data_IF_305194870370
#
_entry.id   IF_305194870370
#
_cell.length_a   1.000
_cell.length_b   1.000
_cell.length_c   1.000
_cell.angle_alpha   90.00
_cell.angle_beta   90.00
_cell.angle_gamma   90.00
#
_symmetry.space_group_name_H-M   'P 1'
#
loop_
_entity.id
_entity.type
_entity.pdbx_description
1 polymer ?
#
# COMPACT_ATOMS: atom_id res chain seq x y z
N UNK A 1 -32.45 -15.87 -27.53
CA UNK A 1 -31.03 -16.05 -26.35
C UNK A 1 -30.89 -14.56 -26.13
N UNK A 2 -31.33 -13.54 -25.32
CA UNK A 2 -31.61 -12.38 -24.64
C UNK A 2 -30.26 -12.23 -23.82
N UNK A 3 -29.25 -11.34 -24.61
CA UNK A 3 -27.67 -11.04 -23.51
C UNK A 3 -29.02 -10.31 -22.61
N UNK A 4 -28.27 -10.58 -20.72
CA UNK A 4 -28.37 -9.53 -19.98
C UNK A 4 -27.38 -8.68 -19.91
N UNK A 5 -27.35 -7.00 -20.73
CA UNK A 5 -26.48 -5.89 -20.16
C UNK A 5 -26.97 -5.70 -18.31
N UNK A 6 -25.75 -6.01 -17.99
CA UNK A 6 -25.79 -5.79 -16.65
C UNK A 6 -25.12 -3.93 -16.88
N UNK A 7 -26.21 -3.56 -16.22
CA UNK A 7 -25.90 -2.18 -16.31
C UNK A 7 -24.85 -1.42 -15.36
N UNK A 8 -23.97 -0.98 -15.94
CA UNK A 8 -22.75 -0.11 -15.14
C UNK A 8 -23.10 1.01 -14.38
N UNK A 9 -24.34 1.20 -14.57
CA UNK A 9 -24.91 2.78 -14.20
C UNK A 9 -25.07 2.41 -12.80
N UNK A 10 -25.78 1.53 -12.16
CA UNK A 10 -25.91 1.24 -10.58
C UNK A 10 -24.74 1.59 -9.52
N UNK A 11 -23.41 1.28 -10.21
CA UNK A 11 -22.51 0.81 -8.97
C UNK A 11 -21.89 2.79 -8.83
N UNK A 12 -22.54 3.70 -9.77
CA UNK A 12 -21.45 4.87 -9.46
C UNK A 12 -21.80 5.75 -8.60
N UNK A 13 -23.49 5.76 -7.90
CA UNK A 13 -23.96 6.18 -7.10
C UNK A 13 -24.04 6.36 -5.57
N UNK A 14 -23.01 5.28 -5.46
CA UNK A 14 -23.04 5.41 -3.71
C UNK A 14 -21.59 6.30 -3.31
N UNK A 15 -21.88 7.04 -3.13
CA UNK A 15 -20.94 8.19 -2.78
C UNK A 15 -20.87 7.89 -1.45
N UNK A 16 -19.71 7.46 -0.71
CA UNK A 16 -18.68 7.36 0.58
C UNK A 16 -19.08 8.47 1.04
N UNK A 17 -20.30 8.59 2.03
CA UNK A 17 -20.20 10.16 2.74
C UNK A 17 -18.65 9.67 3.96
N UNK A 18 -18.18 11.13 3.85
CA UNK A 18 -16.57 11.47 4.22
C UNK A 18 -17.25 11.64 5.62
N UNK A 19 -16.55 10.95 6.81
CA UNK A 19 -16.58 10.97 8.00
C UNK A 19 -16.16 12.84 8.06
N UNK A 20 -16.52 13.46 8.68
CA UNK A 20 -16.40 14.50 9.14
C UNK A 20 -15.44 15.27 10.15
N UNK A 21 -15.10 14.36 10.97
CA UNK A 21 -14.04 14.40 11.62
C UNK A 21 -12.50 14.20 10.95
N UNK A 22 -12.32 14.36 9.65
CA UNK A 22 -10.62 14.03 8.97
C UNK A 22 -10.45 15.83 9.24
N UNK A 23 -9.59 16.03 9.25
CA UNK A 23 -8.52 17.28 8.69
C UNK A 23 -7.45 17.49 8.36
N UNK A 24 -6.80 17.35 7.15
CA UNK A 24 -5.46 17.29 6.75
C UNK A 24 -4.46 17.97 6.98
N UNK A 25 -4.69 19.46 8.18
CA UNK A 25 -3.77 19.84 8.42
C UNK A 25 -3.11 19.59 9.37
N UNK A 26 -3.05 18.60 10.25
CA UNK A 26 -1.92 18.43 11.97
C UNK A 26 -0.75 17.74 11.62
N UNK A 27 -0.29 17.56 10.49
CA UNK A 27 1.00 16.75 9.85
C UNK A 27 1.88 16.92 9.49
N UNK A 28 1.97 18.32 9.89
CA UNK A 28 3.46 19.23 8.86
C UNK A 28 4.43 19.34 9.73
N UNK A 29 4.49 19.38 11.09
CA UNK A 29 5.02 20.48 12.06
C UNK A 29 5.72 19.33 12.67
N UNK A 30 6.46 17.93 12.42
CA UNK A 30 7.20 16.77 13.04
C UNK A 30 8.15 16.02 11.68
N UNK A 31 8.29 16.83 11.09
CA UNK A 31 9.58 16.48 9.93
C UNK A 31 10.63 17.09 9.74
N UNK A 32 10.96 17.79 10.88
CA UNK A 32 12.21 18.82 10.95
C UNK A 32 12.96 18.36 11.78
N UNK A 33 12.96 16.80 12.84
CA UNK A 33 13.81 16.55 13.48
C UNK A 33 14.39 15.34 13.62
N UNK A 34 14.09 14.62 12.54
CA UNK A 34 14.64 13.00 12.57
C UNK A 34 15.84 12.42 11.48
N UNK A 35 16.20 13.53 10.98
CA UNK A 35 17.56 13.47 10.51
C UNK A 35 19.24 13.28 10.67
N UNK A 36 18.90 13.44 12.07
CA UNK A 36 20.62 12.99 12.70
C UNK A 36 20.63 12.04 13.45
N UNK A 37 21.16 10.91 13.25
CA UNK A 37 21.40 9.64 13.81
C UNK A 37 21.37 8.25 13.80
N UNK A 38 22.23 7.84 12.19
CA UNK A 38 22.41 6.37 12.36
C UNK A 38 23.80 6.09 12.27
N UNK A 39 24.14 5.55 14.04
CA UNK A 39 25.37 4.84 14.04
C UNK A 39 25.35 3.54 13.86
N UNK A 40 25.99 2.94 12.71
CA UNK A 40 26.19 1.37 12.15
C UNK A 40 26.31 0.77 13.71
N UNK A 41 25.55 -0.71 13.45
CA UNK A 41 25.49 -1.40 14.72
C UNK A 41 26.45 -2.24 14.75
N UNK A 42 26.96 -3.66 15.38
CA UNK A 42 27.97 -4.24 14.69
C UNK A 42 27.22 -5.48 14.32
N UNK A 43 28.43 -6.26 13.20
CA UNK A 43 27.99 -7.64 12.56
C UNK A 43 27.29 -8.67 13.39
N UNK A 44 26.33 -9.39 13.14
CA UNK A 44 25.59 -11.05 13.64
C UNK A 44 26.91 -11.68 13.18
N UNK A 45 27.02 -12.44 14.04
CA UNK A 45 28.25 -14.18 14.23
C UNK A 45 26.64 -14.99 13.94
N UNK A 46 27.37 -16.08 13.36
CA UNK A 46 26.25 -17.01 13.22
C UNK A 46 25.83 -17.87 14.20
N UNK A 47 25.43 -18.45 14.85
CA UNK A 47 25.13 -19.16 16.12
C UNK A 47 24.18 -20.13 16.00
N UNK A 48 24.32 -21.42 15.70
CA UNK A 48 23.31 -22.71 16.21
C UNK A 48 21.49 -22.65 16.27
N UNK A 49 21.33 -23.36 15.32
CA UNK A 49 19.94 -23.81 15.77
C UNK A 49 20.13 -25.05 16.52
N UNK A 50 20.04 -24.70 17.36
CA UNK A 50 19.13 -25.99 18.70
C UNK A 50 18.43 -25.53 19.77
N UNK A 51 16.94 -25.14 19.47
CA UNK A 51 16.10 -24.84 20.57
C UNK A 51 15.31 -24.67 21.09
N UNK A 52 14.94 -26.12 21.22
CA UNK A 52 13.00 -26.43 21.60
C UNK A 52 12.06 -25.93 22.35
N UNK A 53 11.26 -25.71 21.53
CA UNK A 53 9.64 -25.16 21.66
C UNK A 53 9.39 -25.33 22.78
N UNK A 54 9.31 -24.74 24.48
CA UNK A 54 8.82 -25.23 25.91
C UNK A 54 7.77 -24.18 25.86
N UNK A 55 6.43 -24.16 25.96
CA UNK A 55 5.47 -23.24 25.86
C UNK A 55 5.93 -22.49 27.07
N UNK A 56 5.95 -21.38 26.92
CA UNK A 56 6.07 -20.57 28.31
C UNK A 56 4.66 -20.53 28.55
N UNK A 57 4.39 -21.44 30.24
CA UNK A 57 3.66 -20.48 31.33
C UNK A 57 3.64 -19.72 31.65
N UNK A 58 2.67 -19.03 31.86
CA UNK A 58 2.71 -17.94 33.15
C UNK A 58 3.57 -16.56 33.16
N UNK A 59 2.19 -15.49 32.71
CA UNK A 59 2.27 -14.25 33.64
C UNK A 59 0.87 -13.95 32.83
N UNK A 60 0.15 -13.90 34.55
CA UNK A 60 -1.38 -13.57 33.82
C UNK A 60 -1.08 -12.37 34.60
N UNK A 61 -0.81 -11.06 33.67
CA UNK A 61 -0.88 -9.90 33.90
C UNK A 61 -2.42 -9.95 32.98
N UNK A 62 -3.72 -9.32 33.71
CA UNK A 62 -5.22 -9.18 33.64
C UNK A 62 -5.06 -8.73 32.01
N UNK A 63 -5.52 -9.10 31.06
CA UNK A 63 -6.03 -9.49 29.73
C UNK A 63 -7.11 -8.46 29.73
N UNK A 64 -6.32 -6.88 29.52
CA UNK A 64 -7.19 -5.95 28.89
C UNK A 64 -8.46 -6.39 27.66
N UNK A 65 -9.87 -6.26 27.96
CA UNK A 65 -10.48 -6.40 27.21
C UNK A 65 -10.50 -5.43 25.88
N UNK A 66 -10.84 -4.95 24.69
CA UNK A 66 -10.44 -4.01 23.52
C UNK A 66 -11.61 -4.44 22.89
N UNK A 67 -12.91 -3.81 22.58
CA UNK A 67 -13.34 -3.69 21.80
C UNK A 67 -13.08 -3.02 20.26
N UNK A 68 -13.41 -4.24 19.09
CA UNK A 68 -13.11 -3.44 17.30
C UNK A 68 -14.65 -4.03 17.64
N UNK A 69 -14.94 -2.49 16.57
CA UNK A 69 -15.87 -2.32 15.36
C UNK A 69 -15.51 -2.40 13.72
N UNK A 70 -15.98 -3.27 13.88
CA UNK A 70 -15.65 -4.27 12.17
C UNK A 70 -16.98 -3.65 11.56
N UNK A 71 -16.57 -2.97 10.23
CA UNK A 71 -17.17 -2.76 9.31
C UNK A 71 -17.76 -3.91 8.37
N UNK A 72 -19.18 -4.53 8.83
CA UNK A 72 -19.77 -5.72 8.27
C UNK A 72 -20.58 -5.65 6.72
N UNK A 73 -20.11 -6.06 5.58
CA UNK A 73 -20.93 -5.66 4.43
C UNK A 73 -21.19 -7.31 3.84
N UNK A 74 -22.04 -7.51 3.08
CA UNK A 74 -22.42 -8.48 2.52
C UNK A 74 -23.45 -8.10 1.15
N UNK A 75 -22.91 -9.42 -0.05
CA UNK A 75 -23.50 -8.94 -1.55
C UNK A 75 -25.08 -8.36 -1.19
N UNK A 76 -25.89 -7.51 -1.16
CA UNK A 76 -27.41 -7.17 -1.54
C UNK A 76 -27.39 -7.10 0.16
N UNK A 77 -27.03 -6.46 1.06
CA UNK A 77 -26.89 -6.10 2.55
C UNK A 77 -26.73 -4.94 2.66
N UNK A 78 -26.88 -4.11 3.20
CA UNK A 78 -26.67 -2.48 3.66
C UNK A 78 -25.27 -3.19 4.82
N UNK A 79 -24.48 -1.82 4.64
CA UNK A 79 -23.56 -2.09 5.75
C UNK A 79 -23.37 -1.58 7.17
N UNK A 80 -23.21 -2.26 8.04
CA UNK A 80 -23.32 -2.10 9.64
C UNK A 80 -22.19 -2.50 10.25
N UNK A 81 -22.11 -1.44 11.19
CA UNK A 81 -20.82 -1.80 11.90
C UNK A 81 -21.38 -2.72 13.17
N UNK A 82 -20.45 -4.08 13.48
CA UNK A 82 -20.81 -4.70 14.64
C UNK A 82 -19.64 -4.73 15.48
N UNK A 83 -19.47 -4.40 17.09
CA UNK A 83 -18.95 -4.22 18.17
C UNK A 83 -18.56 -5.60 18.33
N UNK A 84 -16.90 -6.13 18.90
CA UNK A 84 -16.71 -7.35 19.19
C UNK A 84 -15.54 -7.14 20.40
N UNK A 85 -16.09 -7.54 21.28
CA UNK A 85 -14.99 -8.08 22.92
C UNK A 85 -14.00 -8.76 22.09
N UNK A 86 -12.46 -8.11 22.49
CA UNK A 86 -11.56 -9.23 22.42
C UNK A 86 -10.42 -9.12 23.48
N UNK A 87 -9.63 -10.12 23.85
CA UNK A 87 -8.66 -10.51 24.85
C UNK A 87 -7.41 -9.32 24.03
N UNK A 88 -6.55 -8.49 24.97
CA UNK A 88 -5.66 -7.94 24.34
C UNK A 88 -4.69 -7.86 24.97
N UNK A 89 -3.98 -8.81 24.45
CA UNK A 89 -2.26 -8.65 25.20
C UNK A 89 -1.57 -7.99 25.29
N UNK A 90 -0.48 -7.29 25.15
CA UNK A 90 0.70 -6.56 25.21
C UNK A 90 0.67 -6.90 23.82
N UNK A 91 0.90 -8.12 23.10
CA UNK A 91 1.24 -8.06 21.68
C UNK A 91 0.70 -8.37 20.49
N UNK A 92 -1.17 -8.93 21.51
CA UNK A 92 -1.97 -8.93 20.27
C UNK A 92 -2.11 -7.77 19.44
N UNK A 93 -2.32 -8.47 17.84
CA UNK A 93 -2.45 -7.46 16.26
C UNK A 93 -3.77 -7.54 16.27
N UNK A 94 -4.30 -6.57 15.50
CA UNK A 94 -5.33 -6.00 14.99
C UNK A 94 -5.76 -7.48 13.90
N UNK A 95 -4.83 -8.35 13.44
CA UNK A 95 -5.01 -9.92 12.73
C UNK A 95 -5.47 -11.13 13.75
N UNK A 96 -4.58 -10.60 14.94
CA UNK A 96 -5.16 -11.63 15.78
C UNK A 96 -6.43 -11.54 16.49
N UNK A 97 -6.75 -10.63 16.69
CA UNK A 97 -7.73 -10.37 17.17
C UNK A 97 -9.02 -10.56 16.08
N UNK A 98 -8.64 -10.43 15.06
CA UNK A 98 -10.00 -10.82 13.61
C UNK A 98 -10.22 -12.36 13.74
N UNK A 99 -8.87 -13.04 14.13
CA UNK A 99 -9.24 -14.60 14.00
C UNK A 99 -9.85 -14.75 15.30
N UNK A 100 -9.74 -14.09 16.09
CA UNK A 100 -10.29 -15.14 17.35
C UNK A 100 -11.71 -14.31 17.29
N UNK A 101 -12.04 -13.51 16.68
CA UNK A 101 -13.59 -13.14 16.36
C UNK A 101 -14.18 -14.39 15.43
N UNK A 102 -13.30 -14.22 14.34
CA UNK A 102 -13.89 -15.33 13.40
C UNK A 102 -14.02 -16.98 14.25
N UNK A 103 -13.10 -17.21 14.87
CA UNK A 103 -13.31 -18.70 15.57
C UNK A 103 -14.33 -18.84 16.59
N UNK A 104 -14.08 -18.00 17.37
CA UNK A 104 -15.18 -17.70 18.39
C UNK A 104 -16.35 -17.28 19.02
N UNK A 105 -16.34 -16.25 17.58
CA UNK A 105 -17.89 -14.97 18.15
C UNK A 105 -18.77 -14.84 17.07
N UNK A 106 -17.75 -14.90 15.58
CA UNK A 106 -18.55 -14.72 14.49
C UNK A 106 -17.50 -15.24 13.21
N UNK A 107 -17.71 -16.33 12.93
CA UNK A 107 -17.48 -17.26 11.69
C UNK A 107 -17.38 -16.71 10.32
N UNK A 108 -18.56 -16.21 10.25
CA UNK A 108 -18.98 -15.47 8.81
C UNK A 108 -17.75 -14.37 8.50
N UNK A 109 -16.92 -14.01 9.53
CA UNK A 109 -16.59 -12.64 9.11
C UNK A 109 -15.54 -12.89 8.25
N UNK A 110 -15.28 -12.45 7.01
CA UNK A 110 -14.70 -12.31 5.95
C UNK A 110 -13.47 -10.98 6.22
N UNK A 111 -12.09 -11.67 6.18
CA UNK A 111 -10.73 -10.46 5.61
C UNK A 111 -9.57 -12.19 4.91
N UNK A 112 -8.57 -11.26 4.69
CA UNK A 112 -7.57 -11.49 3.99
C UNK A 112 -6.43 -11.76 4.75
N UNK A 113 -5.64 -12.69 4.74
CA UNK A 113 -4.18 -12.61 5.31
C UNK A 113 -3.13 -14.00 5.09
N UNK A 114 -1.73 -14.44 5.18
CA UNK A 114 -1.38 -15.45 4.55
C UNK A 114 0.02 -15.10 5.17
N UNK A 115 1.11 -14.14 5.52
CA UNK A 115 2.18 -14.36 5.65
C UNK A 115 2.40 -14.09 7.37
N UNK A 116 1.93 -13.31 7.65
CA UNK A 116 1.79 -12.60 9.68
C UNK A 116 2.94 -12.14 9.97
N UNK A 117 3.46 -11.86 9.00
CA UNK A 117 5.03 -10.85 9.27
C UNK A 117 5.46 -9.93 8.69
N UNK A 118 4.26 -9.43 7.65
CA UNK A 118 4.28 -8.28 6.99
C UNK A 118 5.62 -8.20 6.04
N UNK A 119 5.32 -9.27 5.30
CA UNK A 119 5.79 -9.52 3.99
C UNK A 119 4.87 -9.34 2.71
N UNK A 120 3.49 -9.92 2.38
CA UNK A 120 2.87 -10.75 1.46
C UNK A 120 2.06 -9.19 1.38
N UNK A 121 1.50 -7.92 2.41
CA UNK A 121 0.62 -7.28 2.06
C UNK A 121 -0.67 -7.28 2.14
N UNK A 122 -1.40 -8.68 2.05
CA UNK A 122 -2.80 -9.52 2.00
C UNK A 122 -3.78 -8.85 3.12
N UNK A 123 -3.46 -8.94 4.34
CA UNK A 123 -4.08 -8.63 5.12
C UNK A 123 -4.24 -6.60 5.95
N UNK A 124 -3.95 -6.12 4.06
CA UNK A 124 -4.23 -4.81 3.92
C UNK A 124 -5.80 -3.83 4.92
N UNK A 125 -6.02 -3.01 5.71
CA UNK A 125 -7.31 -2.84 6.19
C UNK A 125 -7.12 -1.30 6.64
N UNK A 126 -8.16 -0.32 6.85
CA UNK A 126 -8.20 0.66 7.74
C UNK A 126 -8.33 0.50 9.39
N UNK A 127 -7.33 0.86 9.77
CA UNK A 127 -7.98 0.60 11.69
C UNK A 127 -7.93 2.52 11.50
N UNK A 128 -8.91 2.66 13.00
CA UNK A 128 -8.62 4.12 13.06
C UNK A 128 -8.62 5.30 12.03
N UNK A 129 -9.30 4.92 10.91
CA UNK A 129 -9.09 5.76 9.72
C UNK A 129 -7.82 5.72 9.15
N UNK A 130 -6.96 4.54 9.28
CA UNK A 130 -6.05 4.72 8.85
C UNK A 130 -5.51 3.55 8.34
N UNK A 131 -5.05 3.47 7.18
CA UNK A 131 -4.40 2.25 6.30
C UNK A 131 -3.29 2.00 6.82
N UNK A 132 -3.29 0.11 7.32
CA UNK A 132 -2.23 -0.21 7.75
C UNK A 132 -2.66 -2.08 7.62
N UNK A 133 -0.87 -2.21 7.88
CA UNK A 133 -1.24 -4.63 7.69
C UNK A 133 -1.83 -4.71 9.11
N UNK A 134 -3.12 -5.28 8.96
CA UNK A 134 -3.62 -5.46 10.47
C UNK A 134 -2.23 -6.98 11.06
N UNK A 135 -1.43 -7.59 10.83
CA UNK A 135 -0.78 -8.51 11.18
C UNK A 135 0.57 -7.76 11.67
N UNK A 136 0.60 -6.48 11.65
CA UNK A 136 2.01 -5.38 12.01
C UNK A 136 1.32 -4.37 12.92
N UNK A 137 -0.02 -4.00 13.03
CA UNK A 137 -0.59 -3.35 13.96
C UNK A 137 -0.98 -4.00 15.25
N UNK A 138 -0.13 -3.82 16.41
CA UNK A 138 -0.42 -3.65 17.90
C UNK A 138 -1.55 -3.47 18.35
N UNK A 139 -2.97 -3.94 19.08
CA UNK A 139 -3.86 -3.32 19.65
C UNK A 139 -3.06 -1.93 20.54
N UNK A 140 -2.18 -2.55 21.42
CA UNK A 140 -2.15 -1.30 22.28
C UNK A 140 -1.55 -0.66 22.09
N UNK A 141 -0.98 -0.17 20.47
CA UNK A 141 -0.25 1.50 19.88
C UNK A 141 -1.28 2.04 19.27
N UNK A 142 -2.75 1.47 19.03
CA UNK A 142 -3.83 2.65 18.72
C UNK A 142 -4.94 3.00 19.77
N UNK A 143 -4.09 3.07 20.99
CA UNK A 143 -4.56 4.16 22.17
C UNK A 143 -5.48 3.15 22.99
N UNK A 144 -6.55 3.89 23.86
CA UNK A 144 -7.51 3.56 24.73
C UNK A 144 -8.94 4.14 23.58
N UNK A 145 -10.16 3.07 23.65
CA UNK A 145 -11.46 3.29 23.36
C UNK A 145 -11.70 1.77 22.61
N UNK A 146 -12.29 2.02 21.76
CA UNK A 146 -12.93 1.42 20.63
C UNK A 146 -12.25 1.44 19.34
N UNK A 147 -11.81 0.53 18.61
CA UNK A 147 -10.91 0.35 17.42
C UNK A 147 -11.77 -0.52 16.95
N UNK A 148 -11.46 0.81 14.98
CA UNK A 148 -12.84 0.73 14.11
C UNK A 148 -11.70 -0.28 13.16
N UNK A 149 -12.57 -1.23 12.80
CA UNK A 149 -11.85 -1.71 11.14
C UNK A 149 -12.61 -1.52 10.04
N UNK A 150 -11.96 -1.21 9.11
CA UNK A 150 -13.01 -1.01 7.68
C UNK A 150 -12.37 -1.56 6.40
N UNK A 151 -12.86 -2.22 5.53
CA UNK A 151 -11.65 -2.87 4.22
C UNK A 151 -11.24 -1.09 3.46
N UNK A 152 -10.01 -1.83 2.72
CA UNK A 152 -9.33 -0.26 2.13
C UNK A 152 -10.36 0.43 1.19
N UNK A 153 -9.86 1.84 1.24
CA UNK A 153 -10.97 2.43 0.32
C UNK A 153 -10.57 2.44 -0.97
N UNK A 154 -11.82 3.21 -1.81
CA UNK A 154 -11.55 3.15 -3.37
C UNK A 154 -11.23 1.63 -4.28
N UNK A 155 -11.44 0.83 -3.37
CA UNK A 155 -11.38 -0.70 -4.10
C UNK A 155 -13.05 -1.51 -3.61
N UNK A 156 -13.35 -2.01 -4.92
CA UNK A 156 -14.53 -2.72 -4.20
C UNK A 156 -14.97 -3.84 -3.56
N UNK A 157 -15.58 -3.50 -2.45
CA UNK A 157 -16.28 -4.75 -1.45
C UNK A 157 -16.30 -6.27 -1.93
N UNK A 158 -15.97 -7.00 -1.93
CA UNK A 158 -16.53 -8.70 -1.84
C UNK A 158 -17.45 -9.22 -1.11
N UNK A 159 -16.70 -8.81 0.62
CA UNK A 159 -17.26 -9.25 1.66
C UNK A 159 -16.60 -8.80 2.82
N UNK A 160 -16.75 -7.90 3.82
CA UNK A 160 -16.45 -7.68 4.82
C UNK A 160 -15.15 -6.73 4.64
N UNK A 161 -13.96 -7.07 4.96
CA UNK A 161 -12.91 -6.48 5.13
C UNK A 161 -12.36 -6.92 3.81
N UNK A 162 -12.69 -7.95 2.63
CA UNK A 162 -12.00 -8.47 1.65
C UNK A 162 -12.93 -7.51 0.26
N UNK A 163 -11.39 -7.10 -0.24
CA UNK A 163 -11.73 -6.33 -1.35
C UNK A 163 -11.17 -6.72 -2.82
N UNK A 164 -11.80 -6.06 -3.98
CA UNK A 164 -11.80 -6.90 -5.45
C UNK A 164 -10.48 -6.35 -5.68
N UNK A 165 -9.28 -6.48 -5.89
CA UNK A 165 -8.00 -5.81 -6.09
C UNK A 165 -7.83 -6.15 -7.98
N UNK A 166 -8.80 -6.19 -8.37
CA UNK A 166 -8.71 -6.42 -10.25
C UNK A 166 -8.74 -4.65 -10.60
N UNK A 167 -9.29 -3.93 -9.96
CA UNK A 167 -8.72 -2.43 -10.18
C UNK A 167 -7.28 -1.97 -10.43
N UNK A 168 -6.41 -2.75 -9.13
CA UNK A 168 -5.11 -2.34 -8.96
C UNK A 168 -4.46 -2.59 -9.67
N UNK A 169 -4.74 -4.34 -10.21
CA UNK A 169 -4.03 -5.13 -11.49
C UNK A 169 -3.77 -3.64 -12.60
N UNK A 170 -5.53 -3.84 -13.31
CA UNK A 170 -5.83 -2.83 -13.99
C UNK A 170 -5.12 -1.69 -14.30
N UNK A 171 -4.11 -0.85 -12.79
CA UNK A 171 -3.81 0.43 -13.49
C UNK A 171 -2.56 0.24 -13.66
N UNK A 172 -1.92 -0.94 -13.12
CA UNK A 172 -0.38 -1.43 -12.81
C UNK A 172 -0.59 -1.76 -14.44
N UNK A 173 -1.49 -2.37 -15.05
CA UNK A 173 -1.29 -2.60 -16.50
C UNK A 173 -1.45 -1.53 -17.63
N UNK A 174 -2.17 -0.28 -17.49
CA UNK A 174 -2.56 0.75 -18.08
C UNK A 174 -1.24 1.72 -18.34
N UNK A 175 -0.41 1.32 -16.88
CA UNK A 175 1.12 2.24 -17.17
C UNK A 175 2.05 1.28 -17.70
N UNK A 176 1.60 0.01 -18.07
CA UNK A 176 3.18 -0.72 -18.60
C UNK A 176 3.97 -0.82 -17.66
N UNK A 177 2.95 -1.83 -16.30
CA UNK A 177 4.17 -2.11 -15.12
C UNK A 177 4.77 -3.68 -15.31
N UNK A 178 4.58 -3.95 -16.25
CA UNK A 178 5.72 -5.44 -16.78
C UNK A 178 7.06 -5.05 -17.35
N UNK A 179 8.34 -5.49 -17.11
CA UNK A 179 9.30 -5.20 -17.51
C UNK A 179 8.90 -5.92 -18.78
N UNK A 180 10.23 -5.43 -20.19
CA UNK A 180 10.44 -5.76 -21.23
C UNK A 180 11.79 -5.64 -21.88
N UNK A 181 12.09 -7.03 -21.75
CA UNK A 181 13.51 -7.40 -22.34
C UNK A 181 13.70 -6.70 -23.48
N UNK A 182 14.85 -6.33 -24.22
CA UNK A 182 15.75 -6.18 -24.81
C UNK A 182 15.55 -7.14 -25.78
N UNK A 183 15.49 -7.36 -27.51
CA UNK A 183 15.90 -8.10 -28.36
C UNK A 183 17.02 -8.62 -28.14
N UNK A 184 17.80 -9.45 -27.61
CA UNK A 184 19.69 -10.00 -27.50
C UNK A 184 19.97 -10.63 -26.62
N UNK A 185 21.29 -11.08 -26.40
CA UNK A 185 21.64 -12.39 -26.52
C UNK A 185 22.02 -12.22 -24.94
N UNK A 186 21.46 -10.90 -23.80
CA UNK A 186 22.19 -10.89 -22.72
C UNK A 186 21.11 -11.49 -21.76
N UNK A 187 21.59 -12.32 -21.38
CA UNK A 187 21.32 -13.69 -20.46
C UNK A 187 21.51 -12.78 -19.55
N UNK A 188 22.52 -12.76 -18.91
CA UNK A 188 23.34 -12.07 -18.13
C UNK A 188 22.86 -10.45 -17.45
N UNK A 189 22.14 -9.95 -18.27
CA UNK A 189 22.03 -8.40 -17.58
C UNK A 189 21.79 -7.81 -16.43
N UNK A 190 22.81 -7.44 -15.72
CA UNK A 190 22.97 -6.99 -14.17
C UNK A 190 22.76 -5.46 -14.48
N UNK A 191 22.42 -4.59 -13.31
CA UNK A 191 22.50 -3.70 -12.96
C UNK A 191 23.37 -3.60 -11.52
N UNK A 192 24.69 -3.44 -11.54
CA UNK A 192 25.63 -3.22 -10.26
C UNK A 192 24.85 -2.47 -9.08
N UNK A 193 25.03 -2.98 -8.03
CA UNK A 193 23.98 -2.40 -6.57
C UNK A 193 24.90 -0.71 -6.19
N UNK A 194 25.82 -0.90 -6.96
CA UNK A 194 26.75 0.12 -6.81
C UNK A 194 26.46 1.58 -7.80
N UNK A 195 25.58 1.05 -8.84
CA UNK A 195 25.42 2.05 -9.74
C UNK A 195 24.18 2.80 -9.63
N UNK A 196 24.46 4.28 -9.95
CA UNK A 196 23.65 5.27 -10.14
C UNK A 196 22.40 5.10 -10.34
N UNK A 197 21.93 4.43 -11.29
CA UNK A 197 20.70 3.67 -11.95
C UNK A 197 20.32 3.19 -10.68
N UNK A 198 21.21 2.19 -9.88
CA UNK A 198 20.41 1.45 -8.77
C UNK A 198 19.91 1.65 -7.73
N UNK A 199 20.91 2.57 -7.24
CA UNK A 199 20.48 3.31 -6.04
C UNK A 199 19.19 4.23 -6.53
N UNK A 200 19.13 5.08 -7.84
CA UNK A 200 17.78 5.60 -7.76
C UNK A 200 16.27 4.86 -7.71
N UNK A 201 16.18 3.58 -7.74
CA UNK A 201 15.53 3.08 -7.80
C UNK A 201 15.15 2.05 -6.53
N UNK A 202 16.13 1.77 -5.90
CA UNK A 202 16.46 0.76 -4.89
C UNK A 202 15.30 0.94 -3.41
N UNK A 203 14.67 1.76 -3.25
CA UNK A 203 13.55 1.70 -2.68
C UNK A 203 12.46 1.57 -3.29
N UNK A 204 12.57 1.67 -4.30
CA UNK A 204 10.97 1.76 -5.33
C UNK A 204 10.89 0.39 -6.09
N UNK A 205 11.46 -0.30 -5.85
CA UNK A 205 11.58 -1.38 -5.95
C UNK A 205 11.01 -2.62 -5.54
N UNK A 206 11.05 -2.31 -3.90
CA UNK A 206 10.88 -2.72 -2.88
C UNK A 206 8.90 -2.79 -2.66
N UNK A 207 8.36 -2.29 -3.84
CA UNK A 207 7.16 -2.30 -3.48
C UNK A 207 6.21 -3.54 -3.85
N UNK A 208 5.88 -4.16 -2.61
CA UNK A 208 5.21 -5.49 -2.61
C UNK A 208 3.33 -5.56 -2.93
N UNK A 209 2.94 -4.35 -3.90
CA UNK A 209 1.47 -4.52 -3.62
C UNK A 209 0.48 -4.18 -3.21
N UNK A 210 0.45 -3.97 -2.18
CA UNK A 210 -0.57 -3.82 -0.83
C UNK A 210 -1.57 -3.09 -1.34
N UNK A 211 -1.55 -2.14 -1.99
CA UNK A 211 -3.27 -1.25 -2.48
C UNK A 211 -3.14 -0.39 -1.12
N UNK A 212 -2.34 -0.37 0.16
CA UNK A 212 -2.77 0.89 1.01
C UNK A 212 -2.37 2.49 0.63
N UNK A 213 -1.47 2.37 -0.41
CA UNK A 213 -1.11 3.87 -0.89
C UNK A 213 -2.03 4.33 -1.94
N UNK A 214 -3.11 3.74 -2.45
CA UNK A 214 -4.04 3.59 -3.84
C UNK A 214 -5.12 4.11 -2.64
N UNK A 215 -5.57 3.03 -1.32
CA UNK A 215 -6.64 3.46 -0.65
C UNK A 215 -6.52 4.48 -0.23
N UNK A 216 -5.07 5.12 0.30
CA UNK A 216 -4.65 6.95 0.76
C UNK A 216 -5.24 7.72 -0.14
N UNK A 217 -4.95 7.20 -1.20
CA UNK A 217 -4.67 8.41 -2.22
C UNK A 217 -6.84 9.32 -2.80
N UNK A 218 -6.33 10.69 -2.45
CA UNK A 218 -7.54 11.70 -2.77
C UNK A 218 -7.78 11.16 -4.20
N UNK A 219 -6.54 11.20 -5.20
CA UNK A 219 -7.17 11.58 -6.71
C UNK A 219 -7.95 10.46 -6.70
N UNK A 220 -7.22 9.21 -6.64
CA UNK A 220 -8.14 7.55 -6.94
C UNK A 220 -9.47 7.69 -6.45
N UNK A 221 -9.82 8.40 -5.09
CA UNK A 221 -10.98 8.64 -4.92
C UNK A 221 -12.21 9.80 -6.20
N UNK A 222 -11.40 10.76 -6.78
CA UNK A 222 -12.06 11.81 -7.26
C UNK A 222 -11.66 11.50 -9.04
N UNK A 223 -10.56 10.47 -9.35
CA UNK A 223 -10.95 10.14 -10.82
C UNK A 223 -10.22 8.72 -11.10
N UNK A 224 -11.35 7.96 -11.35
CA UNK A 224 -11.14 6.09 -11.98
C UNK A 224 -10.35 6.01 -12.84
N UNK A 225 -9.60 7.22 -13.91
CA UNK A 225 -8.59 6.96 -14.86
C UNK A 225 -7.16 6.99 -14.10
N UNK A 226 -6.82 7.39 -12.99
CA UNK A 226 -5.48 8.10 -12.66
C UNK A 226 -4.90 6.92 -12.11
N UNK A 227 -3.66 7.13 -12.84
CA UNK A 227 -3.06 5.53 -12.30
C UNK A 227 -2.90 4.74 -10.74
N UNK A 228 -2.72 5.86 -10.01
CA UNK A 228 -2.00 5.66 -8.44
C UNK A 228 -0.84 5.50 -8.29
N UNK A 229 -0.75 5.86 -6.97
CA UNK A 229 0.49 6.17 -6.64
C UNK A 229 1.74 4.78 -7.06
N UNK A 230 1.51 3.25 -6.75
CA UNK A 230 1.86 2.36 -6.67
C UNK A 230 2.04 2.00 -8.27
N UNK A 231 1.15 2.13 -9.05
CA UNK A 231 1.20 2.15 -10.07
C UNK A 231 2.33 3.22 -11.31
N UNK A 232 2.35 3.98 -10.40
CA UNK A 232 3.55 5.61 -10.74
C UNK A 232 4.62 5.29 -10.18
N UNK A 233 4.75 4.37 -9.12
CA UNK A 233 5.98 4.06 -8.82
C UNK A 233 6.49 3.08 -9.43
N UNK A 234 5.78 1.86 -9.55
CA UNK A 234 6.43 0.80 -10.25
C UNK A 234 7.20 1.58 -12.11
N UNK A 235 5.87 2.39 -12.59
CA UNK A 235 6.77 3.16 -13.84
C UNK A 235 8.04 3.54 -13.41
N UNK A 236 8.28 4.39 -12.03
CA UNK A 236 9.26 4.92 -12.06
C UNK A 236 10.40 3.98 -12.17
N UNK A 237 10.25 3.03 -11.51
CA UNK A 237 10.90 2.11 -11.73
C UNK A 237 11.44 1.48 -13.12
N UNK A 238 10.75 1.23 -13.60
CA UNK A 238 11.16 0.68 -15.23
C UNK A 238 11.53 1.92 -15.99
N UNK A 239 11.02 3.14 -16.09
CA UNK A 239 11.82 4.31 -16.63
C UNK A 239 13.18 4.63 -16.46
N UNK A 240 13.75 3.94 -15.44
CA UNK A 240 14.81 4.31 -14.93
C UNK A 240 15.78 2.90 -15.03
N UNK A 241 15.23 1.80 -15.46
CA UNK A 241 15.89 0.64 -15.47
C UNK A 241 16.44 0.37 -17.16
N UNK A 242 17.54 0.79 -17.37
CA UNK A 242 18.30 0.46 -18.73
C UNK A 242 18.01 -0.35 -19.66
N UNK A 243 17.44 -1.26 -18.98
CA UNK A 243 17.45 -3.11 -19.42
C UNK A 243 16.13 -2.91 -20.08
N UNK A 244 15.20 -2.16 -19.54
CA UNK A 244 13.39 -2.08 -20.01
C UNK A 244 13.88 -0.99 -21.28
N UNK A 245 13.06 -2.19 -22.32
CA UNK A 245 12.99 -1.36 -23.39
C UNK A 245 11.70 -0.70 -23.99
N UNK A 246 10.58 -1.00 -23.39
CA UNK A 246 9.39 -0.15 -23.25
C UNK A 246 9.03 0.99 -22.97
N UNK A 247 9.81 1.76 -22.71
CA UNK A 247 10.59 2.97 -21.74
C UNK A 247 9.61 4.49 -22.99
N UNK A 248 10.21 4.01 -24.31
CA UNK A 248 9.14 5.26 -24.99
C UNK A 248 7.59 5.30 -25.21
N UNK A 249 7.30 4.10 -25.04
CA UNK A 249 5.86 3.40 -25.07
C UNK A 249 4.57 3.69 -24.08
N UNK A 250 5.59 3.43 -22.79
CA UNK A 250 5.14 3.91 -21.53
C UNK A 250 5.35 5.60 -21.49
N UNK A 251 5.58 6.53 -21.99
CA UNK A 251 5.86 8.20 -21.99
C UNK A 251 4.47 8.08 -22.24
N UNK A 252 3.73 7.52 -23.66
CA UNK A 252 2.19 8.01 -23.78
C UNK A 252 1.34 8.26 -22.95
N UNK A 253 1.31 6.74 -22.14
CA UNK A 253 0.22 6.93 -21.00
C UNK A 253 0.47 8.03 -19.83
N UNK A 254 1.96 8.06 -19.35
CA UNK A 254 2.67 8.81 -18.20
C UNK A 254 2.35 10.56 -18.33
N UNK A 255 2.42 10.83 -20.06
CA UNK A 255 1.66 12.07 -19.93
C UNK A 255 0.55 12.22 -20.36
N UNK A 256 -0.22 11.56 -19.94
CA UNK A 256 -1.86 11.76 -20.51
C UNK A 256 -2.24 12.86 -19.06
N UNK A 257 -3.49 13.13 -19.79
CA UNK A 257 -4.11 14.03 -18.32
C UNK A 257 -4.21 13.14 -17.31
N UNK A 258 -4.23 12.32 -17.48
CA UNK A 258 -4.59 11.73 -16.28
C UNK A 258 -3.97 11.42 -15.27
N UNK A 259 -2.45 11.10 -15.76
CA UNK A 259 -1.62 10.42 -15.21
C UNK A 259 -0.85 11.42 -13.87
N UNK A 260 0.61 11.57 -14.56
CA UNK A 260 1.37 12.68 -13.82
C UNK A 260 0.91 14.00 -13.24
N UNK A 261 0.36 14.75 -14.44
CA UNK A 261 -0.63 15.69 -14.03
C UNK A 261 -1.63 15.90 -13.07
N UNK A 262 -2.28 15.03 -12.46
CA UNK A 262 -3.02 14.87 -11.37
C UNK A 262 -2.61 14.40 -10.40
N UNK A 263 -1.60 14.11 -9.99
CA UNK A 263 -1.25 14.16 -8.47
C UNK A 263 -0.72 15.10 -8.13
N UNK A 264 -1.29 15.83 -6.60
CA UNK A 264 -1.08 16.84 -6.01
C UNK A 264 -0.14 16.81 -5.20
N UNK A 265 1.02 15.69 -5.01
CA UNK A 265 1.82 16.12 -3.71
C UNK A 265 1.39 15.74 -2.16
N UNK A 266 0.19 15.64 -1.98
CA UNK A 266 -0.23 15.53 -0.27
C UNK A 266 0.39 13.99 0.02
N UNK A 267 1.53 13.22 -0.33
CA UNK A 267 2.17 12.61 -0.09
C UNK A 267 1.39 11.76 1.06
N UNK A 268 0.17 11.69 1.44
CA UNK A 268 -0.92 10.39 1.87
C UNK A 268 -0.05 8.50 1.51
N UNK A 269 0.32 8.37 0.23
CA UNK A 269 0.89 7.43 0.12
C UNK A 269 1.96 6.84 0.39
N UNK A 270 2.93 7.51 0.91
CA UNK A 270 3.77 7.98 1.66
C UNK A 270 3.96 7.46 3.01
N UNK A 271 2.94 8.23 3.17
CA UNK A 271 2.80 7.91 4.66
C UNK A 271 2.08 6.82 5.52
N UNK A 272 1.58 6.25 4.29
CA UNK A 272 0.19 5.23 4.64
C UNK A 272 1.95 3.50 4.16
N UNK A 273 2.71 4.18 3.93
CA UNK A 273 3.63 2.80 3.02
C UNK A 273 4.42 1.87 3.80
N UNK A 274 4.03 0.94 4.36
CA UNK A 274 4.40 0.30 5.36
C UNK A 274 5.65 -0.26 5.75
N UNK A 275 6.44 -0.63 3.71
CA UNK A 275 7.50 -0.71 3.59
C UNK A 275 8.48 0.60 3.65
N UNK A 276 8.00 1.64 4.41
CA UNK A 276 8.63 2.84 4.24
C UNK A 276 9.08 3.65 2.73
N UNK A 277 8.71 3.00 1.62
CA UNK A 277 8.96 3.90 0.50
C UNK A 277 8.11 5.08 0.16
N UNK A 278 8.65 5.83 -0.45
CA UNK A 278 8.50 7.11 -1.14
C UNK A 278 7.50 7.47 -2.20
N UNK A 279 6.52 6.79 -2.78
CA UNK A 279 5.56 6.76 -4.12
C UNK A 279 5.54 8.45 -4.59
N UNK A 280 5.63 9.62 -3.91
CA UNK A 280 5.51 10.91 -4.00
C UNK A 280 6.78 10.93 -4.55
N UNK A 281 8.20 10.75 -3.67
CA UNK A 281 9.51 10.69 -4.31
C UNK A 281 9.30 10.42 -6.31
N UNK A 282 9.32 9.05 -6.54
CA UNK A 282 8.60 8.49 -7.57
C UNK A 282 8.05 9.37 -8.45
N UNK A 283 6.89 10.10 -8.29
CA UNK A 283 6.34 10.96 -9.06
C UNK A 283 6.76 11.89 -9.24
N UNK A 284 7.64 12.40 -8.41
CA UNK A 284 7.83 13.76 -8.36
C UNK A 284 9.32 13.77 -9.84
N UNK A 285 9.79 12.47 -9.35
CA UNK A 285 11.06 12.02 -10.36
C UNK A 285 10.43 11.75 -11.96
N UNK A 286 9.69 11.35 -12.03
CA UNK A 286 8.90 10.67 -13.23
C UNK A 286 8.60 12.54 -13.88
N UNK A 287 8.00 13.23 -12.64
CA UNK A 287 7.94 14.83 -14.16
C UNK A 287 8.77 15.16 -13.88
N UNK A 288 9.99 15.72 -13.69
CA UNK A 288 11.33 16.24 -13.88
C UNK A 288 11.46 15.42 -14.92
N UNK A 289 11.69 14.02 -14.82
CA UNK A 289 11.94 13.36 -16.30
C UNK A 289 11.41 13.63 -17.71
N UNK A 290 9.63 14.03 -17.06
CA UNK A 290 8.28 14.54 -18.36
C UNK A 290 9.10 15.65 -18.80
N UNK A 291 9.22 16.36 -17.47
CA UNK A 291 9.96 17.96 -17.92
C UNK A 291 10.98 18.09 -18.96
N UNK A 292 11.89 17.72 -18.89
CA UNK A 292 13.41 17.15 -19.29
C UNK A 292 13.11 16.44 -21.02
N UNK A 293 12.08 15.54 -21.13
CA UNK A 293 11.72 15.33 -22.29
C UNK A 293 11.04 16.47 -23.32
N UNK A 294 10.01 16.86 -22.70
CA UNK A 294 8.99 17.90 -23.46
C UNK A 294 9.69 19.01 -23.76
N UNK A 295 10.67 19.66 -23.05
CA UNK A 295 11.74 21.02 -23.33
C UNK A 295 13.25 20.35 -23.89
N UNK A 296 13.12 19.41 -24.16
CA UNK A 296 14.38 18.43 -24.60
C UNK A 296 15.65 19.46 -24.06
N UNK A 297 15.54 19.41 -22.51
CA UNK A 297 16.43 19.87 -21.64
C UNK A 297 17.66 19.29 -21.06
N UNK A 298 18.46 19.67 -21.20
CA UNK A 298 20.10 18.71 -20.96
C UNK A 298 20.53 17.47 -21.70
N UNK A 299 21.26 17.68 -21.20
CA UNK A 299 21.77 16.29 -22.09
C UNK A 299 21.30 14.92 -21.89
N UNK A 300 20.68 14.74 -23.35
CA UNK A 300 19.75 13.64 -23.62
C UNK A 300 19.61 12.83 -23.00
N UNK A 301 18.93 12.85 -21.94
CA UNK A 301 18.09 11.59 -20.69
C UNK A 301 19.89 11.34 -19.70
N UNK A 302 20.40 11.86 -19.49
CA UNK A 302 21.52 11.72 -18.46
C UNK A 302 21.47 11.98 -17.12
N UNK A 303 22.26 11.14 -16.55
CA UNK A 303 21.31 11.14 -14.51
C UNK A 303 22.06 12.63 -14.00
N UNK A 304 22.39 13.37 -14.71
CA UNK A 304 23.05 14.67 -14.04
C UNK A 304 21.44 15.69 -13.93
N UNK A 305 21.14 15.58 -13.58
CA UNK A 305 20.25 16.69 -12.78
C UNK A 305 19.67 16.42 -11.59
N UNK A 306 20.37 16.41 -10.90
CA UNK A 306 20.64 16.60 -8.78
C UNK A 306 21.09 15.51 -8.11
#
# INVERSE_FOLDING_TARGET
MAGQELDAQAVHQRRARVDPGWHPARGLSRLAESARGHRAGPALRPGGLAGRHRPRRGCVRGEAIATLRVLRWLPGADERWQDYAVEAGADTTVLDALVEIQRGQDPGLAFRYACRVGMCGSCGVVVNGRERWACRTPLSTLGPGRITVRPLYHFPVLRDLVVDMAPFTARMRAVGAAFTPGDGERRDARISGDSAERQEIDEAIECIGCGLCVSACTIVAHNARFPGPAALNRAFTLQRDSRDTARSTRWGVLLSDDALARCHGQANCTDVCPMGLAPTRSIIRLRQMATARIFKWGPRYGPRLF
#
